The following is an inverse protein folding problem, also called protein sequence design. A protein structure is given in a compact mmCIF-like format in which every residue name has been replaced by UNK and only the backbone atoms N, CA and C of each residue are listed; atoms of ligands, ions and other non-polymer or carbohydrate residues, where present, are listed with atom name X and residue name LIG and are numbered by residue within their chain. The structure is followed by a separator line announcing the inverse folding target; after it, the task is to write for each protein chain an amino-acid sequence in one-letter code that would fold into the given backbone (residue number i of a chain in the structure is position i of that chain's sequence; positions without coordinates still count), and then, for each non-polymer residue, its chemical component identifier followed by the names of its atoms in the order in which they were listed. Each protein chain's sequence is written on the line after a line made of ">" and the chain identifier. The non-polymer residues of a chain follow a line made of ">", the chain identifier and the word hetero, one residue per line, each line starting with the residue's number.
data_IF_680974009081
#
_entry.id   IF_680974009081
#
_cell.length_a   1.000
_cell.length_b   1.000
_cell.length_c   1.000
_cell.angle_alpha   90.00
_cell.angle_beta   90.00
_cell.angle_gamma   90.00
#
_symmetry.space_group_name_H-M   'P 1'
#
loop_
_entity.id
_entity.type
_entity.pdbx_description
1 polymer ?
#
# COMPACT_ATOMS: atom_id res chain seq x y z
N UNK A 1 13.49 -18.29 -1.90
CA UNK A 1 13.40 -17.08 -0.71
C UNK A 1 11.81 -17.90 0.14
N UNK A 2 11.60 -18.58 0.91
CA UNK A 2 10.31 -19.53 1.14
C UNK A 2 9.34 -18.42 1.74
N UNK A 3 8.81 -17.89 1.47
CA UNK A 3 7.39 -17.30 2.19
C UNK A 3 6.67 -18.36 3.35
N UNK A 4 7.19 -18.46 4.09
CA UNK A 4 6.58 -19.46 5.50
C UNK A 4 5.58 -18.87 5.70
N UNK A 5 4.70 -19.47 5.71
CA UNK A 5 3.17 -18.82 6.48
C UNK A 5 3.73 -19.19 8.05
N UNK A 6 2.50 -18.42 8.70
CA UNK A 6 2.95 -18.42 10.25
C UNK A 6 2.21 -19.35 10.97
N UNK A 7 1.97 -20.55 10.76
CA UNK A 7 1.21 -21.66 11.02
C UNK A 7 2.08 -23.24 11.36
N UNK A 8 3.36 -22.91 11.49
CA UNK A 8 3.94 -24.60 11.18
C UNK A 8 5.31 -24.32 12.51
N UNK A 9 5.19 -23.13 13.20
CA UNK A 9 6.21 -22.91 14.22
C UNK A 9 6.18 -23.15 15.51
N UNK A 10 5.67 -24.16 16.23
CA UNK A 10 5.03 -24.67 17.19
C UNK A 10 6.04 -25.85 17.79
N UNK A 11 7.44 -25.70 18.10
CA UNK A 11 7.86 -26.88 18.77
C UNK A 11 9.30 -26.42 19.31
N UNK A 12 9.56 -26.28 20.30
CA UNK A 12 11.00 -26.70 21.01
C UNK A 12 11.71 -25.25 21.51
N UNK A 13 11.61 -24.85 22.71
CA UNK A 13 12.90 -24.53 23.80
C UNK A 13 13.47 -22.46 23.98
N UNK A 14 12.76 -22.13 25.22
CA UNK A 14 13.53 -21.73 25.63
C UNK A 14 13.65 -19.62 25.37
N UNK A 15 13.37 -18.91 26.06
CA UNK A 15 13.52 -17.49 26.69
C UNK A 15 13.83 -16.71 25.70
N UNK A 16 13.38 -16.12 25.35
CA UNK A 16 12.80 -14.47 25.64
C UNK A 16 11.65 -13.70 25.02
N UNK A 17 11.25 -13.29 25.68
CA UNK A 17 9.70 -12.89 25.13
C UNK A 17 9.75 -11.42 24.41
N UNK A 18 10.30 -11.15 23.10
CA UNK A 18 10.07 -10.25 22.21
C UNK A 18 8.77 -10.09 22.04
N UNK A 19 7.90 -9.27 22.67
CA UNK A 19 7.03 -8.82 22.31
C UNK A 19 6.89 -7.89 21.16
N UNK A 20 6.99 -8.66 19.81
CA UNK A 20 7.09 -8.14 18.69
C UNK A 20 5.57 -7.34 18.57
N UNK A 21 5.68 -6.18 18.77
CA UNK A 21 4.21 -5.35 18.49
C UNK A 21 3.70 -5.74 16.82
N UNK A 22 2.56 -6.35 17.03
CA UNK A 22 1.69 -7.01 16.09
C UNK A 22 1.23 -5.59 15.73
N UNK A 23 1.08 -4.57 16.25
CA UNK A 23 0.27 -3.32 15.61
C UNK A 23 0.53 -2.62 14.40
N UNK A 24 1.64 -3.04 13.56
CA UNK A 24 2.03 -2.36 12.62
C UNK A 24 1.92 -2.70 11.02
N UNK A 25 1.59 -4.24 11.34
CA UNK A 25 1.13 -4.95 9.59
C UNK A 25 -0.66 -4.93 9.56
N UNK A 26 -0.77 -4.16 8.76
CA UNK A 26 -2.00 -3.53 8.67
C UNK A 26 -2.79 -4.82 7.62
N UNK A 27 -3.39 -5.79 7.85
CA UNK A 27 -3.66 -6.73 7.18
C UNK A 27 -4.72 -6.55 5.80
N UNK A 28 -4.39 -6.86 4.72
CA UNK A 28 -5.64 -6.39 3.80
C UNK A 28 -4.97 -5.53 2.83
N UNK A 29 -6.21 -5.36 1.57
CA UNK A 29 -5.20 -4.30 0.62
C UNK A 29 -4.84 -2.66 1.38
N UNK A 30 -4.14 -1.95 1.08
CA UNK A 30 -3.52 -0.80 1.76
C UNK A 30 -4.48 0.36 0.75
N UNK A 31 -5.03 -0.38 -0.74
CA UNK A 31 -6.34 1.07 -0.90
C UNK A 31 -7.28 1.13 -0.53
N UNK A 32 -7.93 -0.23 -0.24
CA UNK A 32 -9.43 -0.63 0.00
C UNK A 32 -9.58 -1.34 1.52
N UNK A 33 -8.39 -1.96 2.17
CA UNK A 33 -8.82 -2.65 3.30
C UNK A 33 -9.35 -4.07 2.94
N UNK A 34 -9.99 -4.35 1.82
CA UNK A 34 -10.39 -5.48 1.57
C UNK A 34 -9.41 -7.04 1.31
N UNK A 35 -9.65 -8.36 1.59
CA UNK A 35 -8.34 -9.22 1.71
C UNK A 35 -7.66 -9.29 0.53
N UNK A 36 -6.62 -9.62 0.49
CA UNK A 36 -5.71 -10.13 -0.64
C UNK A 36 -6.01 -11.64 -0.77
N UNK A 37 -5.91 -11.80 -2.04
CA UNK A 37 -6.20 -13.41 -3.12
C UNK A 37 -4.93 -13.72 -3.20
N UNK A 38 -4.18 -14.76 -3.13
CA UNK A 38 -3.31 -15.44 -3.31
C UNK A 38 -3.21 -16.24 -4.94
N UNK A 39 -2.99 -16.13 -5.96
CA UNK A 39 -3.21 -17.36 -7.01
C UNK A 39 -1.71 -18.24 -7.44
N UNK A 40 -2.09 -19.52 -7.94
CA UNK A 40 -0.99 -20.14 -7.96
C UNK A 40 -0.51 -19.74 -9.68
N UNK A 41 -0.67 -19.04 -10.16
CA UNK A 41 -0.44 -18.79 -11.37
C UNK A 41 0.07 -17.49 -11.50
N UNK A 42 0.66 -16.85 -12.28
CA UNK A 42 1.30 -15.05 -12.25
C UNK A 42 0.45 -14.48 -13.51
N UNK A 43 -0.26 -13.42 -13.29
CA UNK A 43 -0.86 -12.74 -14.51
C UNK A 43 -0.55 -10.90 -14.43
N UNK A 44 -0.50 -10.26 -15.30
CA UNK A 44 -0.42 -9.42 -15.38
C UNK A 44 -1.34 -8.14 -14.60
N UNK A 45 -0.61 -7.21 -13.80
CA UNK A 45 -1.51 -6.26 -12.66
C UNK A 45 -0.73 -5.23 -13.26
N UNK A 46 -1.53 -4.21 -13.32
CA UNK A 46 -1.51 -2.40 -12.80
C UNK A 46 -0.84 -2.30 -11.38
N UNK A 47 0.09 -1.70 -11.42
CA UNK A 47 0.42 -1.14 -9.99
C UNK A 47 -0.72 0.11 -9.68
N UNK A 48 -1.36 0.23 -8.84
CA UNK A 48 -2.54 1.15 -8.37
C UNK A 48 -1.62 2.47 -8.20
N UNK A 49 -0.72 2.95 -7.78
CA UNK A 49 0.50 4.21 -8.07
C UNK A 49 1.13 4.17 -8.71
N UNK A 50 2.04 3.52 -9.19
CA UNK A 50 2.71 4.11 -10.24
C UNK A 50 2.22 4.11 -12.23
N UNK A 51 0.75 3.30 -11.80
CA UNK A 51 0.21 2.74 -13.54
C UNK A 51 1.14 2.07 -14.24
N UNK A 52 2.48 1.52 -13.96
CA UNK A 52 3.00 0.73 -14.38
C UNK A 52 2.86 -0.69 -14.31
N UNK A 53 3.13 -1.93 -15.26
CA UNK A 53 2.27 -3.57 -15.09
C UNK A 53 3.26 -4.19 -14.29
N UNK A 54 3.20 -4.98 -14.01
CA UNK A 54 4.18 -5.94 -13.04
C UNK A 54 3.07 -7.37 -13.52
N UNK A 55 4.34 -8.41 -13.10
CA UNK A 55 3.39 -9.77 -13.29
C UNK A 55 3.23 -10.11 -11.09
N UNK A 56 2.28 -10.74 -10.91
CA UNK A 56 1.70 -10.54 -9.83
C UNK A 56 0.91 -11.74 -9.70
N UNK A 57 1.27 -12.13 -8.41
CA UNK A 57 0.26 -13.29 -8.20
C UNK A 57 -0.81 -12.93 -6.81
N UNK A 58 -0.53 -11.72 -6.57
CA UNK A 58 -1.27 -11.35 -5.61
C UNK A 58 -2.20 -10.29 -6.17
N UNK A 59 -3.33 -10.09 -5.18
CA UNK A 59 -4.19 -8.76 -5.85
C UNK A 59 -5.05 -8.90 -4.69
N UNK A 60 -6.53 -7.75 -4.21
CA UNK A 60 -6.98 -7.71 -3.56
C UNK A 60 -8.82 -8.68 -4.24
N UNK A 61 -9.56 -8.73 -3.63
CA UNK A 61 -10.82 -9.06 -3.89
C UNK A 61 -11.51 -8.09 -5.04
N UNK A 62 -11.10 -6.93 -4.98
CA UNK A 62 -11.23 -5.62 -5.83
C UNK A 62 -10.35 -5.42 -6.48
N UNK A 63 -9.00 -6.20 -6.77
CA UNK A 63 -8.15 -5.99 -8.77
C UNK A 63 -6.87 -5.18 -8.23
N UNK A 64 -7.14 -4.66 -6.78
CA UNK A 64 -5.81 -3.56 -6.78
C UNK A 64 -4.26 -4.66 -6.28
N UNK A 65 -3.18 -4.00 -6.67
CA UNK A 65 -2.06 -4.23 -6.58
C UNK A 65 -0.90 -3.07 -6.47
N UNK A 66 -0.08 -3.43 -5.60
CA UNK A 66 0.88 -2.15 -5.40
C UNK A 66 2.20 -3.38 -5.57
N UNK A 67 3.48 -2.79 -6.35
CA UNK A 67 4.33 -3.34 -6.95
C UNK A 67 5.38 -3.13 -5.44
N UNK A 68 6.49 -3.85 -5.29
CA UNK A 68 7.43 -3.89 -4.37
C UNK A 68 8.05 -2.10 -4.30
N UNK A 69 8.52 -2.31 -5.39
CA UNK A 69 8.82 -0.15 -5.27
C UNK A 69 8.50 0.45 -4.77
N UNK A 70 6.72 0.50 -5.24
CA UNK A 70 5.62 1.60 -4.64
C UNK A 70 5.73 1.19 -3.04
N UNK A 71 5.24 0.01 -2.78
CA UNK A 71 5.24 -0.44 -1.13
C UNK A 71 5.98 -0.26 0.06
N UNK A 72 7.69 0.08 -0.80
CA UNK A 72 8.55 0.41 0.17
C UNK A 72 8.79 2.04 0.01
N UNK A 73 8.24 2.73 -0.63
CA UNK A 73 8.52 4.54 -0.84
C UNK A 73 8.13 5.54 0.41
N UNK A 74 9.49 6.56 0.59
CA UNK A 74 8.88 7.28 1.41
C UNK A 74 7.52 7.94 1.36
N UNK A 75 6.94 8.83 2.37
CA UNK A 75 5.17 9.38 1.81
C UNK A 75 5.68 10.44 1.23
N UNK A 76 6.89 11.17 0.99
CA UNK A 76 7.07 12.48 -0.52
C UNK A 76 7.50 11.65 -1.45
N UNK A 77 7.60 10.66 -1.69
CA UNK A 77 7.54 10.25 -3.32
C UNK A 77 6.61 9.16 -3.58
N UNK A 78 6.24 8.98 -2.70
CA UNK A 78 4.85 8.12 -3.08
C UNK A 78 3.69 9.19 -3.32
N UNK A 79 3.21 10.33 -2.42
CA UNK A 79 2.65 10.92 -2.88
C UNK A 79 2.62 11.69 -3.83
N UNK A 80 3.95 12.49 -4.72
CA UNK A 80 4.45 12.37 -5.66
C UNK A 80 4.21 11.49 -6.83
N UNK A 81 4.21 10.51 -6.70
CA UNK A 81 4.40 9.66 -7.91
C UNK A 81 2.97 9.07 -7.86
N UNK A 82 2.06 9.04 -7.34
CA UNK A 82 0.62 8.60 -7.08
C UNK A 82 -0.19 10.31 -7.78
N UNK A 83 0.05 11.08 -7.03
CA UNK A 83 -0.47 12.50 -8.08
C UNK A 83 -0.58 12.77 -9.04
N UNK A 84 1.11 12.24 -9.76
CA UNK A 84 1.52 12.08 -10.70
C UNK A 84 0.73 11.53 -11.79
N UNK A 85 0.43 9.79 -11.59
CA UNK A 85 -0.09 9.68 -12.56
C UNK A 85 -1.86 8.81 -12.22
N UNK A 86 -2.16 10.12 -11.38
CA UNK A 86 -4.04 9.71 -10.92
C UNK A 86 -4.41 10.94 -11.92
N UNK A 87 -5.50 9.85 -12.55
CA UNK A 87 -6.15 10.56 -12.97
C UNK A 87 -8.05 11.10 -12.70
N UNK A 88 -7.48 10.69 -10.98
CA UNK A 88 -9.11 11.53 -10.16
C UNK A 88 -9.43 12.95 -10.16
N UNK A 89 -10.40 13.13 -10.73
CA UNK A 89 -10.94 14.73 -10.31
C UNK A 89 -11.17 14.89 -9.09
N UNK A 90 -10.99 13.82 -8.09
CA UNK A 90 -11.67 13.88 -6.46
C UNK A 90 -10.49 13.84 -5.27
N UNK A 91 -10.80 15.26 -5.20
CA UNK A 91 -9.01 14.94 -4.19
C UNK A 91 -9.24 14.26 -2.58
N UNK A 92 -10.51 14.39 -2.35
CA UNK A 92 -10.62 13.46 -1.47
C UNK A 92 -10.64 11.90 -1.46
N UNK A 93 -10.95 11.29 -2.72
CA UNK A 93 -10.94 10.32 -2.59
C UNK A 93 -9.12 9.87 -2.99
N UNK A 94 -8.44 10.85 -3.39
CA UNK A 94 -7.05 10.94 -3.49
C UNK A 94 -6.08 10.98 -2.00
N UNK A 95 -6.88 11.80 -1.29
CA UNK A 95 -6.33 12.30 0.46
C UNK A 95 -6.72 10.44 0.92
N UNK A 96 -7.96 9.80 1.07
CA UNK A 96 -8.05 9.16 1.49
C UNK A 96 -7.66 7.81 1.14
N UNK A 97 -6.81 7.56 0.17
CA UNK A 97 -6.10 6.44 -0.45
C UNK A 97 -4.28 6.21 -0.01
N UNK A 98 -4.38 7.83 -0.15
CA UNK A 98 -2.87 7.70 0.39
C UNK A 98 -3.09 8.09 1.75
N UNK A 99 -3.94 8.21 2.35
CA UNK A 99 -3.79 8.57 4.26
C UNK A 99 -3.87 6.74 4.42
N UNK A 100 -4.33 5.70 3.84
CA UNK A 100 -4.23 4.58 4.48
C UNK A 100 -3.00 3.96 4.56
N UNK A 101 -2.16 4.24 3.40
CA UNK A 101 -0.87 3.73 3.51
C UNK A 101 0.31 4.07 4.35
N UNK A 102 0.51 3.05 5.34
CA UNK A 102 1.69 3.37 6.50
C UNK A 102 2.53 4.45 6.86
N UNK A 103 3.54 4.53 5.69
CA UNK A 103 4.52 5.80 5.42
C UNK A 103 3.66 6.62 5.67
N UNK A 104 2.15 7.24 5.53
CA UNK A 104 1.34 8.31 5.71
C UNK A 104 1.03 8.62 6.87
N UNK A 105 1.54 8.94 8.48
CA UNK A 105 1.20 8.84 9.61
C UNK A 105 -0.21 9.84 10.25
N UNK A 106 -1.06 9.06 11.05
CA UNK A 106 -1.89 10.24 11.15
C UNK A 106 -1.65 11.50 11.37
N UNK A 107 -0.85 12.15 12.11
CA UNK A 107 -0.75 13.16 12.93
C UNK A 107 1.11 13.14 12.02
N UNK A 108 1.33 13.19 11.14
CA UNK A 108 2.70 13.33 10.67
C UNK A 108 3.17 14.75 9.62
N UNK A 109 4.21 14.85 9.46
CA UNK A 109 4.59 15.74 8.75
C UNK A 109 4.05 15.96 7.07
N UNK A 110 3.43 14.23 6.83
CA UNK A 110 3.24 14.14 5.38
C UNK A 110 1.99 15.00 4.94
N UNK A 111 1.30 15.15 5.70
CA UNK A 111 0.11 15.93 5.76
C UNK A 111 -0.24 17.11 4.95
N UNK A 112 1.36 18.19 5.50
CA UNK A 112 1.56 19.28 4.52
C UNK A 112 1.75 19.38 3.15
N UNK A 113 2.08 18.37 2.54
CA UNK A 113 2.66 18.27 1.33
C UNK A 113 1.48 17.33 0.89
N UNK A 114 0.79 16.08 1.34
CA UNK A 114 -0.08 15.86 1.05
C UNK A 114 -1.71 16.42 0.47
N UNK A 115 -1.77 17.58 1.72
CA UNK A 115 -3.26 17.94 0.78
C UNK A 115 -3.06 19.01 -0.09
N UNK A 116 -1.97 19.80 -0.39
CA UNK A 116 -1.80 20.54 -1.36
C UNK A 116 -1.64 19.87 -2.68
N UNK A 117 -0.90 18.73 -2.60
CA UNK A 117 -0.33 17.83 -4.05
C UNK A 117 -1.97 17.24 -4.60
N UNK A 118 -2.63 16.53 -3.58
CA UNK A 118 -4.03 16.23 -4.06
C UNK A 118 -4.82 16.77 -4.98
N UNK A 119 -4.79 18.53 -3.90
CA UNK A 119 -6.11 19.80 -4.31
C UNK A 119 -5.50 19.66 -5.77
N UNK A 120 -4.14 20.11 -5.91
CA UNK A 120 -3.46 20.60 -7.51
C UNK A 120 -3.61 19.49 -8.06
N UNK A 121 -4.05 18.15 -7.85
CA UNK A 121 -3.65 17.18 -9.13
C UNK A 121 -5.37 16.72 -9.58
N UNK A 122 -5.97 17.02 -8.46
CA UNK A 122 -7.66 16.67 -8.82
C UNK A 122 -8.33 17.84 -10.10
N UNK A 123 -7.66 19.42 -9.46
CA UNK A 123 -7.97 20.59 -10.30
C UNK A 123 -7.53 20.40 -11.54
N UNK A 124 -6.00 19.86 -11.94
CA UNK A 124 -5.10 19.15 -13.33
C UNK A 124 -6.38 18.48 -14.29
N UNK A 125 -6.62 17.57 -13.17
CA UNK A 125 -7.42 16.64 -14.26
C UNK A 125 -9.13 17.14 -14.66
N UNK A 126 -9.29 18.18 -14.22
CA UNK A 126 -10.53 18.79 -15.09
C UNK A 126 -10.30 19.51 -16.24
#
# INVERSE_FOLDING_TARGET
>A
MVCITPKQLLREKGEERLEMNLADYKTGCLVCGSELVYSTKTDKAECYYCKRIYDSNVKCVNDHFICDSCHNLPASELIKQFCINSHSEDPMEMALTLMRNPAVKMHGPEHHFLVPAVLLSAYYNI
#
